data_IF_661639666367
#
_entry.id   IF_661639666367
#
_cell.length_a   1.000
_cell.length_b   1.000
_cell.length_c   1.000
_cell.angle_alpha   90.00
_cell.angle_beta   90.00
_cell.angle_gamma   90.00
#
_symmetry.space_group_name_H-M   'P 1'
#
loop_
_entity.id
_entity.type
_entity.pdbx_description
1 polymer ?
#
# COMPACT_ATOMS: atom_id res chain seq x y z
N UNK A 1 -6.20 -3.10 4.59
CA UNK A 1 -4.76 -2.34 3.34
C UNK A 1 -3.89 -2.24 4.12
N UNK A 2 -2.52 -2.73 4.60
CA UNK A 2 -1.52 -1.89 5.46
C UNK A 2 -0.51 -1.54 4.33
N UNK A 3 -0.41 -0.28 5.06
CA UNK A 3 0.91 1.09 4.24
C UNK A 3 2.11 0.71 5.49
N UNK A 4 3.25 0.29 4.24
CA UNK A 4 4.41 0.79 5.00
C UNK A 4 5.11 2.28 4.86
N UNK A 5 6.06 2.76 5.53
CA UNK A 5 7.28 3.31 5.31
C UNK A 5 8.60 3.11 4.33
N UNK A 6 9.06 3.06 3.93
CA UNK A 6 10.04 2.54 3.20
C UNK A 6 11.04 3.86 2.12
N UNK A 7 12.34 3.29 2.14
CA UNK A 7 13.04 4.27 1.20
C UNK A 7 13.44 5.59 1.83
N UNK A 8 13.66 5.53 3.59
CA UNK A 8 13.85 6.58 4.49
C UNK A 8 12.44 7.53 4.58
N UNK A 9 11.11 6.82 4.87
CA UNK A 9 10.25 7.50 4.69
C UNK A 9 9.54 8.40 3.40
N UNK A 10 10.35 8.09 2.04
CA UNK A 10 10.06 9.11 0.69
C UNK A 10 9.44 8.30 0.07
N UNK A 11 8.44 6.73 0.30
CA UNK A 11 7.73 6.12 0.05
C UNK A 11 7.04 5.43 0.81
N UNK A 12 5.48 4.66 0.24
CA UNK A 12 4.54 4.49 0.99
C UNK A 12 4.11 2.97 -0.08
N UNK A 13 4.51 2.12 0.56
CA UNK A 13 4.36 0.17 0.02
C UNK A 13 2.77 0.31 0.45
N UNK A 14 2.02 0.00 -0.25
CA UNK A 14 0.50 -0.66 0.18
C UNK A 14 0.30 -1.77 -0.16
N UNK A 15 -0.05 -2.56 0.86
CA UNK A 15 0.08 -4.10 0.63
C UNK A 15 -1.59 -4.41 1.13
N UNK A 16 -1.75 -5.85 0.71
CA UNK A 16 -2.97 -6.82 1.37
C UNK A 16 -1.69 -7.82 1.79
N UNK A 17 -1.87 -8.05 3.11
CA UNK A 17 -1.93 -8.96 3.65
C UNK A 17 -2.67 -10.13 3.77
N UNK A 18 -2.75 -11.80 3.56
CA UNK A 18 -3.45 -12.96 3.45
C UNK A 18 -2.48 -13.68 5.16
N UNK A 19 -3.03 -13.72 6.16
CA UNK A 19 -2.45 -13.82 7.08
C UNK A 19 -2.89 -15.59 7.34
N UNK A 20 -4.06 -16.03 7.13
CA UNK A 20 -3.87 -17.92 6.70
C UNK A 20 -3.13 -18.41 6.02
N UNK A 21 -2.84 -18.03 4.60
CA UNK A 21 -1.80 -18.23 3.82
C UNK A 21 -0.61 -17.91 3.77
N UNK A 22 0.30 -17.04 4.91
CA UNK A 22 1.23 -16.14 4.97
C UNK A 22 1.54 -15.55 3.94
N UNK A 23 0.87 -14.72 3.27
CA UNK A 23 1.09 -14.42 1.70
C UNK A 23 1.25 -12.77 2.04
N UNK A 24 1.96 -12.01 1.41
CA UNK A 24 1.82 -10.26 0.93
C UNK A 24 1.73 -10.12 -0.63
N UNK A 25 0.65 -9.45 -0.70
CA UNK A 25 0.36 -8.75 -2.02
C UNK A 25 0.71 -7.49 -2.33
N UNK A 26 1.88 -7.19 -2.84
CA UNK A 26 2.13 -5.67 -3.04
C UNK A 26 1.00 -5.39 -4.18
N UNK A 27 0.31 -3.81 -3.74
CA UNK A 27 -0.06 -3.71 -4.32
C UNK A 27 0.27 -2.09 -5.26
N UNK A 28 0.90 -1.25 -4.28
CA UNK A 28 1.39 -0.51 -4.68
C UNK A 28 2.87 0.65 -4.03
N UNK A 29 3.39 0.87 -4.62
CA UNK A 29 4.74 1.62 -4.27
C UNK A 29 4.85 3.01 -5.07
N UNK A 30 4.39 3.83 -3.77
CA UNK A 30 3.74 5.77 -4.12
C UNK A 30 4.64 6.57 -2.87
N UNK A 31 5.42 7.13 -4.03
CA UNK A 31 5.97 8.90 -2.88
C UNK A 31 4.80 9.11 -2.02
N UNK A 32 5.35 10.24 -1.70
CA UNK A 32 4.26 10.68 -0.18
C UNK A 32 3.49 11.34 -1.04
N UNK A 33 4.17 12.00 -1.90
CA UNK A 33 3.00 13.42 -2.62
C UNK A 33 1.79 12.27 -3.50
N UNK A 34 2.26 11.14 -4.62
CA UNK A 34 1.39 10.10 -4.52
C UNK A 34 0.06 9.68 -3.87
N UNK A 35 1.00 9.50 -2.37
CA UNK A 35 0.20 8.70 -1.67
C UNK A 35 -1.02 9.54 -1.49
N UNK A 36 -0.86 11.01 -1.13
CA UNK A 36 -1.86 11.57 -0.57
C UNK A 36 -3.00 12.06 -1.79
N UNK A 37 -2.36 11.98 -2.28
CA UNK A 37 -4.08 12.52 -3.45
C UNK A 37 -5.29 10.89 -3.18
N UNK A 38 -4.70 10.13 -2.99
CA UNK A 38 -5.59 8.99 -1.67
C UNK A 38 -6.60 8.59 -3.56
N UNK A 39 -5.99 8.16 -4.49
CA UNK A 39 -6.48 7.07 -5.41
C UNK A 39 -6.42 6.15 -5.21
N UNK A 40 -5.36 5.41 -4.51
CA UNK A 40 -4.88 4.39 -4.13
C UNK A 40 -6.39 3.51 -3.87
N UNK A 41 -7.26 4.34 -2.57
CA UNK A 41 -8.55 3.90 -2.10
C UNK A 41 -9.64 3.44 -2.99
N UNK A 42 -9.54 4.02 -4.25
CA UNK A 42 -10.57 3.88 -5.63
C UNK A 42 -10.09 1.93 -5.98
N UNK A 43 -9.05 1.80 -5.79
CA UNK A 43 -8.98 0.52 -6.16
C UNK A 43 -9.56 -1.22 -5.33
N UNK A 44 -10.83 -1.46 -5.66
CA UNK A 44 -11.67 -2.35 -5.41
C UNK A 44 -11.35 -3.30 -4.28
N UNK A 45 -10.22 -3.45 -3.81
CA UNK A 45 -9.71 -3.89 -2.45
C UNK A 45 -9.71 -3.39 -1.53
N UNK A 46 -10.09 -2.12 -1.61
CA UNK A 46 -10.13 -0.94 -0.80
C UNK A 46 -11.34 -0.91 -0.30
N UNK A 47 -12.32 -1.36 -0.70
CA UNK A 47 -13.96 -1.45 -0.14
C UNK A 47 -14.12 -2.75 0.42
#
# INVERSE_FOLDING_TARGET
>A
MIVFNIGGNKYRLITFIDYTYQKVFIRYILTHSEYDKDDWKKDNWYR
#
